data_IF_723835581545
#
_entry.id   IF_723835581545
#
_cell.length_a   1.000
_cell.length_b   1.000
_cell.length_c   1.000
_cell.angle_alpha   90.00
_cell.angle_beta   90.00
_cell.angle_gamma   90.00
#
_symmetry.space_group_name_H-M   'P 1'
#
loop_
_entity.id
_entity.type
_entity.pdbx_description
1 polymer ?
#
# COMPACT_ATOMS: atom_id res chain seq x y z
N UNK A 1 -27.12 -0.47 -1.73
CA UNK A 1 -25.91 0.28 -1.40
C UNK A 1 -25.96 1.66 -0.61
N UNK A 2 -27.02 2.38 -0.85
CA UNK A 2 -27.10 3.77 0.11
C UNK A 2 -27.20 3.43 1.75
N UNK A 3 -27.59 2.27 2.32
CA UNK A 3 -27.63 1.95 3.48
C UNK A 3 -26.12 2.07 3.92
N UNK A 4 -25.56 0.91 3.31
CA UNK A 4 -24.12 0.60 3.49
C UNK A 4 -23.39 1.50 3.34
N UNK A 5 -22.96 2.14 2.47
CA UNK A 5 -22.40 3.21 2.36
C UNK A 5 -22.67 4.36 3.66
N UNK A 6 -24.41 4.70 3.64
CA UNK A 6 -23.81 5.66 4.62
C UNK A 6 -23.48 4.92 5.87
N UNK A 7 -23.66 3.97 6.61
CA UNK A 7 -22.91 2.83 7.74
C UNK A 7 -21.81 3.49 7.45
N UNK A 8 -20.98 2.77 6.68
CA UNK A 8 -19.33 2.70 6.36
C UNK A 8 -19.16 4.72 6.68
N UNK A 9 -19.30 5.31 6.04
CA UNK A 9 -18.89 7.09 6.05
C UNK A 9 -19.01 7.42 7.46
N UNK A 10 -20.19 6.79 8.32
CA UNK A 10 -20.32 7.30 9.50
C UNK A 10 -19.30 6.74 10.57
N UNK A 11 -19.33 5.33 10.60
CA UNK A 11 -18.14 4.42 10.84
C UNK A 11 -16.98 5.18 10.95
N UNK A 12 -16.11 5.47 9.77
CA UNK A 12 -14.82 5.75 9.48
C UNK A 12 -15.08 7.18 10.01
N UNK A 13 -15.56 7.81 9.75
CA UNK A 13 -15.67 9.38 10.13
C UNK A 13 -15.59 9.51 11.54
N UNK A 14 -15.87 8.52 12.61
CA UNK A 14 -16.78 8.49 14.28
C UNK A 14 -15.33 8.00 14.51
N UNK A 15 -14.78 6.36 13.79
CA UNK A 15 -13.04 6.67 13.62
C UNK A 15 -12.03 7.40 13.85
N UNK A 16 -11.97 8.13 12.67
CA UNK A 16 -11.11 8.77 12.60
C UNK A 16 -11.07 10.20 13.50
N UNK A 17 -12.44 10.54 13.27
CA UNK A 17 -12.70 11.87 14.66
C UNK A 17 -11.95 11.68 15.81
N UNK A 18 -12.30 10.31 16.46
CA UNK A 18 -12.10 9.64 17.76
C UNK A 18 -10.18 9.29 17.97
N UNK A 19 -9.54 9.14 16.93
CA UNK A 19 -8.31 8.96 16.77
C UNK A 19 -7.55 10.40 16.66
N UNK A 20 -8.19 11.10 16.10
CA UNK A 20 -7.85 13.00 16.22
C UNK A 20 -7.98 13.64 17.57
N UNK A 21 -9.27 13.23 17.93
CA UNK A 21 -9.52 14.03 19.12
C UNK A 21 -8.65 13.65 20.51
N UNK A 22 -8.64 12.08 20.50
CA UNK A 22 -7.50 11.33 21.70
C UNK A 22 -6.79 11.87 21.65
N UNK A 23 -5.55 11.69 20.44
CA UNK A 23 -4.38 12.13 20.36
C UNK A 23 -4.11 13.77 20.16
N UNK A 24 -5.22 14.82 20.70
CA UNK A 24 -4.54 15.68 20.66
C UNK A 24 -4.96 16.05 22.32
N UNK A 25 -6.20 15.64 22.81
CA UNK A 25 -6.41 15.23 23.94
C UNK A 25 -5.26 14.81 24.99
N UNK A 26 -4.37 14.04 24.25
CA UNK A 26 -2.95 13.12 25.22
C UNK A 26 -1.72 14.33 25.03
N UNK A 27 -2.25 14.58 23.84
CA UNK A 27 -0.39 15.76 23.48
C UNK A 27 -0.97 17.25 23.22
N UNK A 28 -2.05 17.63 23.06
CA UNK A 28 -2.25 19.03 22.72
C UNK A 28 -1.54 19.40 21.42
N UNK A 29 -1.13 20.85 21.68
CA UNK A 29 -0.39 21.82 20.65
C UNK A 29 1.05 20.51 19.76
N UNK A 30 1.63 19.87 20.67
CA UNK A 30 2.51 19.24 20.38
C UNK A 30 2.14 17.94 19.96
N UNK A 31 1.08 17.49 19.07
CA UNK A 31 1.00 16.27 18.61
C UNK A 31 1.54 16.51 17.17
N UNK A 32 2.45 14.82 17.43
CA UNK A 32 2.78 14.45 16.07
C UNK A 32 2.18 14.09 15.14
N UNK A 33 2.75 14.44 13.81
CA UNK A 33 1.82 14.01 12.26
C UNK A 33 1.98 12.14 12.03
N UNK A 34 2.80 11.60 12.48
CA UNK A 34 3.14 10.29 13.21
C UNK A 34 2.79 9.93 14.52
N UNK A 35 2.15 9.41 15.32
CA UNK A 35 1.81 9.70 16.90
C UNK A 35 2.96 8.48 17.00
N UNK A 36 3.23 7.56 15.70
CA UNK A 36 4.29 6.54 16.47
C UNK A 36 5.56 7.12 16.51
N UNK A 37 6.15 8.05 15.38
CA UNK A 37 7.34 8.93 15.89
C UNK A 37 7.82 10.01 16.59
N UNK A 38 6.15 10.61 16.87
CA UNK A 38 6.52 11.45 17.77
C UNK A 38 6.67 11.10 19.27
N UNK A 39 7.44 9.77 20.02
CA UNK A 39 7.56 9.48 20.91
C UNK A 39 9.14 9.93 21.63
N UNK A 40 8.89 10.46 22.76
CA UNK A 40 10.02 10.28 23.95
C UNK A 40 9.84 9.66 25.05
N UNK A 41 8.61 8.84 25.08
CA UNK A 41 8.00 7.52 25.53
C UNK A 41 8.80 6.29 25.63
N UNK A 42 10.23 6.69 25.99
CA UNK A 42 10.56 4.97 25.87
C UNK A 42 10.34 4.33 27.01
N UNK A 43 8.49 4.26 27.61
CA UNK A 43 7.95 3.24 28.70
C UNK A 43 7.02 3.53 27.85
N UNK A 44 6.33 1.72 27.93
CA UNK A 44 7.01 0.99 28.03
C UNK A 44 6.89 0.35 26.23
N UNK A 45 8.00 -0.44 25.62
CA UNK A 45 8.00 -0.17 24.48
C UNK A 45 7.34 -1.77 23.82
N UNK A 46 6.74 -2.15 24.48
CA UNK A 46 5.81 -3.47 24.18
C UNK A 46 5.13 -3.00 23.20
N UNK A 47 4.29 -1.98 23.72
CA UNK A 47 3.10 -1.29 22.81
C UNK A 47 3.47 -0.87 21.62
N UNK A 48 4.40 0.10 21.17
CA UNK A 48 4.69 0.64 20.31
C UNK A 48 5.26 -0.27 19.26
N UNK A 49 6.14 -1.47 20.01
CA UNK A 49 6.64 -2.83 18.77
C UNK A 49 5.24 -3.20 17.85
N UNK A 50 4.19 -3.97 18.86
CA UNK A 50 3.09 -4.25 18.93
C UNK A 50 2.55 -3.61 17.52
N UNK A 51 2.21 -1.90 17.66
CA UNK A 51 1.74 -1.02 17.01
C UNK A 51 2.71 -1.08 15.62
N UNK A 52 4.05 -1.28 15.51
CA UNK A 52 4.53 -1.46 14.40
C UNK A 52 4.77 -2.54 13.85
N UNK A 53 4.58 -3.98 14.50
CA UNK A 53 4.81 -4.93 13.82
C UNK A 53 2.63 -4.76 13.21
N UNK A 54 1.41 -4.17 14.00
CA UNK A 54 0.06 -4.67 12.98
C UNK A 54 0.52 -3.84 12.12
N UNK A 55 1.19 -2.11 11.72
CA UNK A 55 1.05 -1.75 10.53
C UNK A 55 1.95 -2.96 9.82
N UNK A 56 2.68 -3.01 10.21
CA UNK A 56 4.22 -4.42 8.97
C UNK A 56 2.94 -5.50 8.37
N UNK A 57 2.03 -5.91 9.47
CA UNK A 57 0.98 -6.74 8.88
C UNK A 57 0.46 -6.38 7.75
N UNK A 58 -0.40 -5.42 8.29
CA UNK A 58 -1.62 -4.58 7.60
C UNK A 58 -0.46 -4.15 6.08
N UNK A 59 0.34 -2.91 5.80
CA UNK A 59 0.98 -2.21 4.90
C UNK A 59 1.25 -4.00 4.23
N UNK A 60 1.92 -4.98 4.62
CA UNK A 60 2.61 -5.85 3.46
C UNK A 60 1.10 -6.60 3.05
N UNK A 61 -0.55 -6.55 3.97
CA UNK A 61 -0.93 -7.20 2.79
C UNK A 61 -1.97 -6.29 1.75
N UNK A 62 -2.03 -5.26 2.53
CA UNK A 62 -3.00 -3.91 1.75
C UNK A 62 -1.12 -3.68 0.23
N UNK A 63 -0.72 -3.67 -0.05
CA UNK A 63 0.41 -3.42 -0.83
C UNK A 63 0.70 -4.90 -1.86
N UNK A 64 0.11 -5.84 -1.04
CA UNK A 64 0.07 -7.26 -2.21
C UNK A 64 -1.35 -6.70 -2.91
N UNK A 65 -2.33 -6.90 -2.25
CA UNK A 65 -3.56 -6.35 -3.07
C UNK A 65 -3.83 -5.24 -4.40
N UNK A 66 -3.05 -4.26 -3.63
CA UNK A 66 -2.36 -2.67 -4.68
C UNK A 66 -1.80 -3.04 -5.58
N UNK A 67 -0.70 -4.02 -5.65
CA UNK A 67 -0.34 -4.67 -6.58
C UNK A 67 -0.61 -5.07 -7.57
N UNK A 68 -1.56 -5.73 -7.21
CA UNK A 68 -1.83 -6.72 -8.00
C UNK A 68 -2.82 -5.87 -9.62
N UNK A 69 -3.84 -5.25 -9.65
CA UNK A 69 -4.66 -4.40 -10.43
C UNK A 69 -3.26 -3.80 -11.62
N UNK A 70 -2.08 -3.43 -10.87
CA UNK A 70 -1.41 -2.67 -11.85
C UNK A 70 -0.03 -3.54 -12.70
N UNK A 71 0.11 -4.73 -12.29
CA UNK A 71 1.10 -5.77 -12.22
C UNK A 71 0.07 -6.07 -13.74
N UNK A 72 -1.53 -6.43 -13.34
CA UNK A 72 -2.53 -6.70 -14.56
C UNK A 72 -2.46 -6.11 -15.47
N UNK A 73 -2.33 -5.02 -15.26
CA UNK A 73 -2.70 -4.01 -16.35
C UNK A 73 -1.57 -3.89 -17.42
N UNK A 74 -0.65 -3.94 -16.39
CA UNK A 74 1.12 -3.09 -17.29
C UNK A 74 1.30 -4.84 -18.35
N UNK A 75 1.42 -5.92 -17.92
CA UNK A 75 1.55 -7.06 -18.24
C UNK A 75 0.63 -7.43 -19.47
N UNK A 76 -0.87 -7.25 -19.48
CA UNK A 76 -1.95 -6.94 -20.46
C UNK A 76 -1.92 -6.28 -21.91
N UNK A 77 -1.16 -4.88 -20.92
CA UNK A 77 -0.89 -3.81 -21.94
C UNK A 77 0.43 -4.20 -22.64
N UNK A 78 1.61 -4.81 -21.96
CA UNK A 78 3.14 -5.34 -22.99
C UNK A 78 2.56 -6.94 -23.82
N UNK A 79 1.83 -7.34 -23.45
CA UNK A 79 1.78 -8.24 -24.66
C UNK A 79 0.67 -8.35 -25.44
N UNK A 80 -0.86 -7.33 -25.56
CA UNK A 80 -0.95 -6.75 -26.75
C UNK A 80 -0.30 -5.58 -27.48
N UNK A 81 0.65 -5.19 -26.91
CA UNK A 81 2.03 -3.94 -27.49
C UNK A 81 3.00 -5.05 -28.13
N UNK A 82 3.49 -5.76 -27.91
CA UNK A 82 4.23 -6.88 -28.71
C UNK A 82 4.43 -8.28 -28.50
N UNK A 83 3.15 -8.50 -29.25
CA UNK A 83 3.04 -10.19 -29.14
C UNK A 83 3.86 -10.93 -29.80
N UNK A 84 4.65 -10.43 -30.54
CA UNK A 84 6.16 -11.43 -31.34
C UNK A 84 7.09 -11.73 -30.66
N UNK A 85 7.09 -10.96 -29.22
CA UNK A 85 8.47 -11.13 -28.18
C UNK A 85 8.78 -12.13 -27.82
N UNK A 86 9.50 -13.11 -28.29
CA UNK A 86 9.22 -14.37 -27.02
C UNK A 86 9.54 -14.06 -25.76
N UNK A 87 10.07 -12.93 -25.02
CA UNK A 87 10.49 -12.72 -23.77
C UNK A 87 9.30 -12.42 -22.73
N UNK A 88 8.19 -11.65 -23.81
CA UNK A 88 6.94 -11.44 -23.11
C UNK A 88 5.98 -12.58 -23.28
N UNK A 89 6.04 -13.22 -24.21
CA UNK A 89 4.61 -14.03 -24.52
C UNK A 89 5.36 -15.33 -23.98
N UNK A 90 6.45 -15.92 -23.72
CA UNK A 90 6.75 -17.13 -23.32
C UNK A 90 6.94 -17.83 -21.82
N UNK A 91 5.70 -18.59 -21.69
CA UNK A 91 5.51 -19.34 -20.14
C UNK A 91 6.76 -20.33 -20.37
N UNK A 92 7.23 -20.40 -19.43
CA UNK A 92 8.22 -21.79 -18.61
C UNK A 92 7.53 -22.52 -17.85
N UNK A 93 6.62 -23.31 -18.06
CA UNK A 93 6.61 -24.16 -16.66
C UNK A 93 7.41 -25.07 -15.85
N UNK A 94 7.52 -24.16 -14.47
CA UNK A 94 8.41 -25.09 -13.97
C UNK A 94 7.41 -25.73 -12.87
N UNK A 95 7.60 -26.68 -12.63
CA UNK A 95 7.43 -27.58 -11.49
C UNK A 95 8.20 -27.32 -10.42
N UNK A 96 7.65 -26.79 -9.39
CA UNK A 96 8.21 -26.15 -7.88
C UNK A 96 8.53 -27.30 -6.72
N UNK A 97 8.15 -28.67 -7.12
CA UNK A 97 8.14 -29.74 -6.21
C UNK A 97 8.13 -30.60 -6.89
N UNK A 98 9.31 -32.15 -6.68
CA UNK A 98 8.65 -33.39 -6.93
C UNK A 98 7.50 -34.09 -5.99
N UNK A 99 6.73 -33.84 -6.84
CA UNK A 99 5.09 -34.91 -6.49
C UNK A 99 4.03 -34.40 -6.55
N UNK A 100 4.01 -32.38 -6.64
CA UNK A 100 2.69 -31.87 -7.02
C UNK A 100 2.61 -31.53 -8.46
N UNK A 101 1.11 -31.35 -8.26
CA UNK A 101 0.38 -31.46 -10.11
C UNK A 101 0.69 -29.41 -10.29
N UNK A 102 1.18 -28.76 -8.94
CA UNK A 102 1.62 -27.16 -9.24
C UNK A 102 2.34 -27.48 -10.19
N UNK A 103 2.04 -27.16 -11.39
CA UNK A 103 2.37 -25.96 -12.75
C UNK A 103 2.50 -24.75 -12.28
N UNK A 104 4.12 -24.16 -11.94
CA UNK A 104 4.20 -22.65 -11.49
C UNK A 104 4.75 -22.33 -13.58
N UNK A 105 4.23 -21.17 -14.08
CA UNK A 105 4.18 -20.67 -15.16
C UNK A 105 4.87 -19.75 -14.82
N UNK A 106 6.55 -19.64 -15.16
CA UNK A 106 7.41 -18.53 -14.60
C UNK A 106 7.47 -18.18 -16.24
N UNK A 107 7.27 -16.47 -16.27
CA UNK A 107 7.41 -15.42 -17.68
C UNK A 107 8.65 -14.37 -17.26
N UNK A 108 9.60 -14.46 -18.01
CA UNK A 108 10.94 -13.98 -17.50
C UNK A 108 10.44 -12.38 -17.57
N UNK A 109 9.75 -11.97 -17.99
CA UNK A 109 9.31 -10.66 -18.21
C UNK A 109 8.46 -10.10 -17.05
N UNK A 110 7.54 -11.17 -16.34
CA UNK A 110 6.67 -10.73 -15.12
C UNK A 110 7.82 -10.81 -13.89
N UNK A 111 8.71 -12.06 -13.85
CA UNK A 111 9.57 -12.06 -13.08
C UNK A 111 11.34 -10.57 -12.92
N UNK A 112 11.29 -10.30 -14.00
CA UNK A 112 12.15 -8.91 -14.00
C UNK A 112 11.23 -7.78 -13.93
N UNK A 113 10.25 -7.37 -14.50
CA UNK A 113 8.95 -6.25 -14.01
C UNK A 113 8.49 -6.27 -13.00
N UNK A 114 8.19 -7.35 -12.40
CA UNK A 114 7.86 -6.78 -10.62
C UNK A 114 8.98 -6.68 -10.10
N UNK A 115 9.82 -7.30 -10.18
CA UNK A 115 11.08 -6.65 -8.89
C UNK A 115 11.58 -5.29 -9.37
N UNK A 116 11.78 -5.20 -10.66
CA UNK A 116 12.15 -3.57 -11.21
C UNK A 116 11.28 -2.64 -9.95
N UNK A 117 10.01 -3.35 -10.53
CA UNK A 117 8.97 -2.24 -9.83
C UNK A 117 8.89 -2.16 -8.41
N UNK A 118 9.57 -2.87 -7.32
CA UNK A 118 9.81 -3.10 -6.27
C UNK A 118 10.95 -2.49 -5.32
N UNK A 119 12.09 -2.57 -6.34
CA UNK A 119 13.28 -1.80 -6.43
C UNK A 119 13.13 -0.36 -6.50
N UNK A 120 12.13 -0.13 -7.71
CA UNK A 120 11.96 1.33 -7.99
C UNK A 120 11.06 2.05 -6.29
N UNK A 121 9.85 1.32 -6.16
CA UNK A 121 8.85 2.04 -5.37
C UNK A 121 9.95 1.73 -3.74
N UNK A 122 10.62 1.23 -3.58
CA UNK A 122 11.88 0.98 -2.59
C UNK A 122 12.69 2.24 -2.55
N UNK A 123 13.55 2.43 -3.74
CA UNK A 123 14.28 3.68 -3.93
C UNK A 123 13.56 5.08 -3.92
N UNK A 124 12.06 4.96 -4.34
CA UNK A 124 11.71 6.50 -4.23
C UNK A 124 11.37 6.65 -2.70
N UNK A 125 11.05 5.56 -1.80
CA UNK A 125 10.19 5.82 -0.45
C UNK A 125 11.70 6.12 0.61
N UNK A 126 12.71 5.60 0.37
CA UNK A 126 13.90 5.93 0.56
C UNK A 126 14.25 7.58 0.60
N UNK A 127 13.99 7.85 -0.61
CA UNK A 127 14.45 8.93 -1.44
C UNK A 127 13.47 10.48 -0.83
N UNK A 128 12.46 9.88 -0.67
CA UNK A 128 11.00 10.69 0.17
C UNK A 128 10.88 10.39 1.47
N UNK A 129 11.18 10.59 2.50
CA UNK A 129 10.36 10.05 3.54
C UNK A 129 9.22 10.93 3.90
N UNK A 130 8.14 11.82 3.20
CA UNK A 130 7.46 12.51 3.11
C UNK A 130 5.89 12.44 3.54
N UNK A 131 5.84 11.28 4.13
CA UNK A 131 4.34 10.50 3.95
C UNK A 131 3.38 11.40 4.26
N UNK A 132 3.39 12.51 5.33
CA UNK A 132 2.31 12.95 5.72
C UNK A 132 1.98 14.16 4.40
N UNK A 133 3.38 14.93 4.04
CA UNK A 133 2.90 15.65 2.89
C UNK A 133 2.67 15.50 1.66
N UNK A 134 2.71 13.68 1.64
CA UNK A 134 2.34 13.12 0.18
C UNK A 134 0.56 12.93 0.58
N UNK A 135 0.14 12.12 1.70
CA UNK A 135 -1.28 12.04 1.98
C UNK A 135 -2.06 13.54 1.87
N UNK A 136 -1.07 14.29 2.30
CA UNK A 136 -1.95 15.96 2.16
C UNK A 136 -2.38 15.87 0.95
N UNK A 137 -1.35 15.98 0.02
CA UNK A 137 -1.28 16.10 -1.34
C UNK A 137 -2.48 15.41 -1.92
N UNK A 138 -2.58 14.40 -1.68
CA UNK A 138 -3.28 13.33 -2.44
C UNK A 138 -4.56 13.50 -2.14
N UNK A 139 -5.07 13.69 -0.39
CA UNK A 139 -6.22 14.71 0.04
C UNK A 139 -6.72 15.58 -0.92
N UNK A 140 -5.66 16.56 -0.93
CA UNK A 140 -6.09 17.90 -1.28
C UNK A 140 -6.59 17.93 -3.11
N UNK A 141 -5.89 17.09 -3.71
CA UNK A 141 -6.21 16.57 -5.40
C UNK A 141 -7.57 15.85 -5.22
N UNK A 142 -7.75 14.91 -4.48
CA UNK A 142 -8.86 14.19 -4.72
C UNK A 142 -10.44 14.82 -4.09
N UNK A 143 -10.15 15.40 -3.32
CA UNK A 143 -11.13 16.67 -2.63
C UNK A 143 -11.29 18.32 -3.34
N UNK A 144 -10.12 18.78 -4.30
CA UNK A 144 -10.26 19.61 -4.92
C UNK A 144 -11.56 19.65 -5.54
N UNK A 145 -11.55 18.90 -6.61
CA UNK A 145 -12.78 19.03 -7.63
C UNK A 145 -14.16 18.75 -6.89
N UNK A 146 -14.47 18.33 -5.69
CA UNK A 146 -15.85 18.34 -4.74
C UNK A 146 -15.65 19.31 -3.89
N UNK A 147 -14.75 20.61 -3.52
CA UNK A 147 -14.85 21.50 -3.34
C UNK A 147 -14.89 23.01 -3.27
N UNK A 148 -14.40 22.86 -4.89
CA UNK A 148 -14.33 23.99 -5.96
C UNK A 148 -15.39 23.69 -6.93
N UNK A 149 -16.36 24.19 -6.78
CA UNK A 149 -17.20 24.38 -8.10
C UNK A 149 -17.37 25.76 -8.50
#
# INVERSE_FOLDING_TARGET
>A
MKKATLLSVAVTTAFYMLCGCMGYAAFGDAAPGNLLTGFGFYNPYWLLDIANAAIVVHLVGAYQVYCQPLFAFVEKWCRQRWPDSDFITKEYPVRLLPGTKCCYTLNPFRLVWRSAFVVLTTVISMLLPFFNDVVGLLGALGFWPLTVY
#
